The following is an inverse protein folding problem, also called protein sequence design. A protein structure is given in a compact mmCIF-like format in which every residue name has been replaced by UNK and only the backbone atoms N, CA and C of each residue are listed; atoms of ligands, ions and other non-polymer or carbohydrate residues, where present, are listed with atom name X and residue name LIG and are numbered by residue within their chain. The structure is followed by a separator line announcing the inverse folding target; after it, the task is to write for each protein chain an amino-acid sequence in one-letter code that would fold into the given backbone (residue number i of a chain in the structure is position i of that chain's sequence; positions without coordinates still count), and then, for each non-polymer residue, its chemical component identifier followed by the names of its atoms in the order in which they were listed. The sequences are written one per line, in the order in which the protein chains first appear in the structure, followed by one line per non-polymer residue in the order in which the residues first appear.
data_IF_926674303597
#
_entry.id   IF_926674303597
#
_cell.length_a   1.000
_cell.length_b   1.000
_cell.length_c   1.000
_cell.angle_alpha   90.00
_cell.angle_beta   90.00
_cell.angle_gamma   90.00
#
_symmetry.space_group_name_H-M   'P 1'
#
loop_
_entity.id
_entity.type
_entity.pdbx_description
1 polymer ?
#
# COMPACT_ATOMS: atom_id res chain seq x y z
N UNK A 1 -64.04 -18.49 51.34
CA UNK A 1 -63.54 -17.21 51.67
C UNK A 1 -62.10 -17.05 50.65
N UNK A 2 -62.05 -16.08 49.23
CA UNK A 2 -60.69 -16.62 48.64
C UNK A 2 -59.36 -16.18 48.79
N UNK A 3 -58.64 -17.05 48.47
CA UNK A 3 -57.15 -16.35 48.86
C UNK A 3 -56.50 -15.07 47.60
N UNK A 4 -56.11 -14.35 48.95
CA UNK A 4 -55.25 -13.01 48.24
C UNK A 4 -53.89 -13.34 47.47
N UNK A 5 -53.91 -13.23 46.13
CA UNK A 5 -52.88 -13.57 44.93
C UNK A 5 -51.89 -12.08 45.34
N UNK A 6 -50.97 -11.79 46.01
CA UNK A 6 -50.24 -10.72 44.91
C UNK A 6 -48.74 -10.68 44.56
N UNK A 7 -49.56 -10.03 43.62
CA UNK A 7 -49.24 -10.09 42.03
C UNK A 7 -47.77 -9.56 42.15
N UNK A 8 -46.22 -10.32 41.93
CA UNK A 8 -44.89 -9.21 42.29
C UNK A 8 -45.45 -8.72 40.66
N UNK A 9 -45.34 -6.97 40.64
CA UNK A 9 -44.46 -6.34 39.96
C UNK A 9 -43.02 -5.91 39.45
N UNK A 10 -42.75 -6.92 37.95
CA UNK A 10 -41.77 -6.98 37.63
C UNK A 10 -41.29 -6.07 37.03
N UNK A 11 -39.75 -5.48 37.50
CA UNK A 11 -39.41 -4.50 36.89
C UNK A 11 -39.42 -4.15 35.30
N UNK A 12 -39.63 -3.30 34.85
CA UNK A 12 -40.02 -3.36 33.61
C UNK A 12 -37.91 -2.81 33.38
N UNK A 13 -37.47 -3.44 32.89
CA UNK A 13 -36.02 -3.04 32.88
C UNK A 13 -36.13 -2.03 31.38
N UNK A 14 -36.01 -0.30 31.05
CA UNK A 14 -35.57 0.24 30.70
C UNK A 14 -34.61 -0.29 29.67
N UNK A 15 -35.21 -0.47 28.70
CA UNK A 15 -34.43 -0.94 27.10
C UNK A 15 -33.27 0.34 27.35
N UNK A 16 -32.37 0.29 27.67
CA UNK A 16 -31.34 1.67 26.97
C UNK A 16 -31.09 1.82 25.58
N UNK A 17 -31.55 3.18 25.30
CA UNK A 17 -31.62 3.00 23.67
C UNK A 17 -30.16 2.25 23.15
N UNK A 18 -30.30 1.92 21.93
CA UNK A 18 -29.27 1.62 21.28
C UNK A 18 -28.56 2.68 20.71
N UNK A 19 -27.88 3.44 21.50
CA UNK A 19 -26.73 4.21 20.66
C UNK A 19 -25.82 3.50 19.25
N UNK A 20 -26.71 3.65 18.11
CA UNK A 20 -26.20 3.50 17.35
C UNK A 20 -25.26 4.21 17.17
N UNK A 21 -23.61 3.95 17.16
CA UNK A 21 -22.56 4.60 17.09
C UNK A 21 -22.17 4.76 15.83
N UNK A 22 -22.64 6.29 14.78
CA UNK A 22 -22.56 6.55 13.63
C UNK A 22 -20.73 5.95 13.01
N UNK A 23 -20.92 5.23 12.90
CA UNK A 23 -19.22 4.68 12.26
C UNK A 23 -18.67 5.61 11.26
N UNK A 24 -17.83 5.77 11.16
CA UNK A 24 -16.96 6.86 10.70
C UNK A 24 -16.77 6.40 9.47
N UNK A 25 -17.31 7.52 8.23
CA UNK A 25 -17.91 6.62 6.64
C UNK A 25 -16.38 5.99 6.41
N UNK A 26 -16.66 5.09 5.86
CA UNK A 26 -15.42 4.08 5.15
C UNK A 26 -14.73 4.21 4.91
N UNK A 27 -14.69 5.43 3.71
CA UNK A 27 -13.67 6.15 3.02
C UNK A 27 -13.31 7.45 2.98
N UNK A 28 -14.18 8.44 4.05
CA UNK A 28 -14.31 9.72 4.11
C UNK A 28 -13.18 10.29 5.56
N UNK A 29 -12.86 9.31 5.98
CA UNK A 29 -12.04 9.65 7.26
C UNK A 29 -10.33 10.38 7.05
N UNK A 30 -9.82 10.90 7.90
CA UNK A 30 -8.64 11.77 7.96
C UNK A 30 -7.59 10.71 7.60
N UNK A 31 -7.35 9.37 8.35
CA UNK A 31 -6.56 8.90 7.87
C UNK A 31 -6.39 7.93 6.53
N UNK A 32 -7.28 7.83 5.86
CA UNK A 32 -7.66 7.65 4.61
C UNK A 32 -7.25 8.58 3.76
N UNK A 33 -7.67 10.00 4.20
CA UNK A 33 -6.71 11.16 3.19
C UNK A 33 -5.14 11.46 3.15
N UNK A 34 -4.90 10.69 4.67
CA UNK A 34 -3.29 10.70 4.25
C UNK A 34 -2.84 9.57 3.63
N UNK A 35 -3.56 8.68 3.95
CA UNK A 35 -3.34 7.28 3.14
C UNK A 35 -3.14 7.78 1.71
N UNK A 36 -4.39 7.94 0.91
CA UNK A 36 -4.06 8.89 -0.16
C UNK A 36 -3.18 9.86 -1.07
N UNK A 37 -2.73 10.47 0.15
CA UNK A 37 -1.58 11.69 -0.08
C UNK A 37 -0.49 10.70 -0.06
N UNK A 38 -0.20 9.74 0.70
CA UNK A 38 1.24 8.75 0.61
C UNK A 38 1.02 8.40 -0.56
N UNK A 39 -0.38 7.68 -1.02
CA UNK A 39 -0.87 6.19 -2.12
C UNK A 39 0.09 7.61 -3.47
N UNK A 40 -0.54 8.71 -3.40
CA UNK A 40 -0.25 9.34 -4.61
C UNK A 40 1.29 9.60 -4.96
N UNK A 41 1.60 9.77 -3.63
CA UNK A 41 3.27 10.29 -3.83
C UNK A 41 4.11 8.63 -4.52
N UNK A 42 3.59 7.39 -3.63
CA UNK A 42 4.46 6.38 -4.27
C UNK A 42 3.70 6.32 -5.11
N UNK A 43 2.92 6.50 -6.09
CA UNK A 43 2.20 6.00 -7.43
C UNK A 43 2.74 7.03 -8.39
N UNK A 44 2.97 8.12 -7.61
CA UNK A 44 3.48 9.31 -9.37
C UNK A 44 5.40 8.90 -8.94
N UNK A 45 5.82 7.82 -7.73
CA UNK A 45 6.97 7.79 -8.37
C UNK A 45 7.22 6.18 -9.26
N UNK A 46 6.56 5.40 -8.71
CA UNK A 46 6.65 4.29 -9.54
C UNK A 46 6.16 4.67 -10.97
N UNK A 47 5.29 5.31 -11.10
CA UNK A 47 4.96 5.76 -12.67
C UNK A 47 5.67 6.48 -12.86
N UNK A 48 6.86 7.53 -12.67
CA UNK A 48 7.80 8.10 -13.36
C UNK A 48 8.81 7.11 -13.65
N UNK A 49 9.32 6.14 -12.68
CA UNK A 49 9.90 5.27 -12.64
C UNK A 49 10.24 4.55 -13.82
N UNK A 50 9.47 4.00 -13.42
CA UNK A 50 8.40 2.99 -15.11
C UNK A 50 8.57 3.59 -16.44
N UNK A 51 7.81 5.13 -16.17
CA UNK A 51 7.78 5.46 -17.67
C UNK A 51 9.47 5.79 -17.79
N UNK A 52 9.93 6.23 -17.12
CA UNK A 52 11.58 6.44 -17.58
C UNK A 52 12.37 4.99 -17.91
N UNK A 53 11.69 3.85 -16.98
CA UNK A 53 12.19 2.70 -18.06
C UNK A 53 11.66 1.83 -18.99
N UNK A 54 10.59 2.70 -19.62
CA UNK A 54 9.56 2.28 -20.57
C UNK A 54 10.39 3.19 -21.95
N UNK A 55 10.94 4.48 -21.36
CA UNK A 55 11.61 5.79 -22.74
C UNK A 55 13.04 5.47 -22.66
N UNK A 56 13.72 4.35 -22.32
CA UNK A 56 14.84 4.25 -22.21
C UNK A 56 15.67 3.20 -23.22
N UNK A 57 15.98 3.06 -24.44
CA UNK A 57 16.39 1.92 -25.41
C UNK A 57 17.78 1.25 -24.58
N UNK A 58 17.83 1.56 -23.71
CA UNK A 58 19.40 0.48 -23.15
C UNK A 58 18.30 0.08 -21.82
N UNK A 59 17.41 0.34 -21.17
CA UNK A 59 17.24 -0.07 -20.15
C UNK A 59 17.49 -1.47 -19.78
N UNK A 60 17.40 -2.77 -20.85
CA UNK A 60 17.51 -4.09 -20.41
C UNK A 60 19.58 -3.85 -20.07
N UNK A 61 20.23 -3.50 -20.84
CA UNK A 61 21.37 -3.53 -20.64
C UNK A 61 22.29 -2.78 -19.63
N UNK A 62 21.23 -1.68 -19.24
CA UNK A 62 21.24 -0.87 -17.72
C UNK A 62 21.00 -1.69 -16.44
N UNK A 63 19.91 -2.16 -16.75
CA UNK A 63 19.24 -3.35 -15.46
C UNK A 63 20.18 -4.48 -15.26
N UNK A 64 21.16 -5.04 -16.45
CA UNK A 64 22.06 -5.87 -16.49
C UNK A 64 22.81 -5.35 -15.59
N UNK A 65 23.90 -4.24 -15.61
CA UNK A 65 24.94 -3.43 -15.26
C UNK A 65 24.40 -3.65 -13.65
N UNK A 66 23.03 -2.75 -13.46
CA UNK A 66 22.87 -2.25 -12.34
C UNK A 66 23.11 -3.67 -11.62
N UNK A 67 22.14 -5.34 -12.07
CA UNK A 67 22.24 -6.26 -10.86
C UNK A 67 23.71 -6.55 -10.82
N UNK A 68 24.62 -7.10 -11.66
CA UNK A 68 25.98 -7.45 -11.96
C UNK A 68 26.67 -6.85 -10.97
N UNK A 69 26.47 -5.11 -10.86
CA UNK A 69 27.36 -4.25 -10.00
C UNK A 69 27.10 -4.24 -8.98
N UNK A 70 25.25 -5.00 -8.50
CA UNK A 70 25.22 -4.56 -6.98
C UNK A 70 25.97 -5.53 -5.94
N UNK A 71 25.99 -4.87 -5.03
CA UNK A 71 26.96 -5.76 -3.73
C UNK A 71 25.62 -7.11 -3.14
N UNK A 72 24.47 -6.61 -3.53
CA UNK A 72 23.62 -7.66 -2.83
C UNK A 72 23.51 -9.05 -3.68
N UNK A 73 24.42 -8.73 -5.13
CA UNK A 73 24.04 -9.77 -6.08
C UNK A 73 25.00 -10.87 -5.78
N UNK A 74 26.32 -10.20 -4.86
CA UNK A 74 27.48 -10.95 -4.95
C UNK A 74 26.98 -11.87 -3.19
N UNK A 75 26.98 -10.72 -1.97
CA UNK A 75 26.57 -11.56 -0.88
C UNK A 75 25.72 -11.33 -0.57
N UNK A 76 24.76 -10.91 -0.75
CA UNK A 76 23.31 -10.46 -0.35
C UNK A 76 22.30 -11.36 -0.52
N UNK A 77 21.14 -11.25 0.66
CA UNK A 77 19.96 -12.15 0.48
C UNK A 77 19.27 -12.88 -0.23
N UNK A 78 19.49 -12.47 -1.27
CA UNK A 78 18.93 -12.53 -2.85
C UNK A 78 19.72 -13.10 -3.53
N UNK A 79 21.23 -12.86 -3.33
CA UNK A 79 22.47 -13.22 -4.32
C UNK A 79 21.65 -15.03 -4.90
N UNK A 80 21.83 -16.18 -4.38
CA UNK A 80 21.52 -17.46 -5.02
C UNK A 80 20.16 -17.47 -6.01
N UNK A 81 19.12 -16.45 -5.87
CA UNK A 81 17.83 -16.17 -6.37
C UNK A 81 17.91 -15.71 -7.58
N UNK A 82 18.93 -14.60 -7.47
CA UNK A 82 19.77 -13.55 -8.79
C UNK A 82 20.62 -14.35 -9.54
N UNK A 83 21.52 -15.00 -8.83
CA UNK A 83 22.20 -15.82 -10.04
C UNK A 83 21.28 -16.82 -11.03
N UNK A 84 20.82 -17.86 -10.08
CA UNK A 84 19.90 -18.69 -10.56
C UNK A 84 18.44 -18.09 -11.73
N UNK A 85 17.75 -17.59 -11.21
CA UNK A 85 17.04 -16.72 -11.77
C UNK A 85 16.99 -15.62 -12.92
N UNK A 86 17.18 -14.76 -12.11
CA UNK A 86 17.31 -13.09 -12.76
C UNK A 86 18.25 -13.02 -14.09
N UNK A 87 20.19 -13.57 -13.36
CA UNK A 87 20.79 -12.95 -14.33
C UNK A 87 20.64 -13.99 -15.96
N UNK A 88 20.00 -15.25 -15.81
CA UNK A 88 20.29 -16.01 -16.91
C UNK A 88 18.86 -15.25 -17.35
N UNK A 89 17.89 -15.19 -17.31
CA UNK A 89 16.54 -14.09 -18.25
C UNK A 89 16.39 -12.86 -17.93
N UNK A 90 17.87 -11.86 -17.58
CA UNK A 90 17.70 -10.45 -17.60
C UNK A 90 16.58 -9.78 -18.20
N UNK A 91 16.91 -10.08 -19.47
CA UNK A 91 15.64 -9.41 -20.08
C UNK A 91 14.02 -9.65 -19.82
N UNK A 92 13.66 -10.43 -19.59
CA UNK A 92 12.64 -10.82 -19.22
C UNK A 92 12.09 -10.04 -17.73
N UNK A 93 13.02 -10.36 -16.67
CA UNK A 93 12.87 -9.85 -15.56
C UNK A 93 13.48 -8.20 -15.05
N UNK A 94 13.86 -7.45 -16.48
CA UNK A 94 13.81 -6.29 -16.87
C UNK A 94 12.39 -5.57 -17.49
N UNK A 95 11.97 -6.06 -18.33
CA UNK A 95 10.55 -5.78 -18.77
C UNK A 95 9.63 -6.15 -17.66
N UNK A 96 9.53 -7.50 -16.82
CA UNK A 96 8.88 -7.20 -15.67
C UNK A 96 8.91 -6.01 -14.34
N UNK A 97 10.23 -5.47 -14.64
CA UNK A 97 10.30 -4.71 -13.86
C UNK A 97 9.29 -3.20 -13.94
N UNK A 98 9.77 -2.84 -15.67
CA UNK A 98 9.48 -2.27 -16.08
C UNK A 98 7.47 -1.57 -16.10
N UNK A 99 6.84 -3.05 -16.73
CA UNK A 99 5.46 -3.30 -15.97
C UNK A 99 4.92 -3.19 -14.74
N UNK A 100 5.34 -3.49 -14.11
CA UNK A 100 5.15 -3.56 -13.07
C UNK A 100 5.81 -2.05 -12.56
N UNK A 101 6.51 -1.58 -12.21
CA UNK A 101 6.46 -0.17 -11.71
C UNK A 101 5.50 0.56 -12.69
N UNK A 102 5.59 0.69 -13.74
CA UNK A 102 4.19 1.29 -14.57
C UNK A 102 2.93 1.16 -13.88
N UNK A 103 2.56 -0.16 -14.10
CA UNK A 103 1.35 -0.77 -13.15
C UNK A 103 0.80 -0.30 -11.84
N UNK A 104 2.15 -0.83 -10.95
CA UNK A 104 1.71 -0.06 -9.57
C UNK A 104 1.57 1.15 -9.34
N UNK A 105 2.58 2.13 -10.10
CA UNK A 105 2.15 3.70 -10.00
C UNK A 105 0.43 3.79 -10.36
N UNK A 106 -0.26 3.52 -11.30
CA UNK A 106 -1.24 3.42 -12.03
C UNK A 106 -2.10 3.26 -10.70
N UNK A 107 -2.37 2.00 -10.45
CA UNK A 107 -3.34 1.63 -9.93
C UNK A 107 -3.20 1.98 -8.33
N UNK A 108 -1.86 2.60 -7.91
CA UNK A 108 -2.04 3.86 -6.34
C UNK A 108 -2.75 4.87 -6.51
N UNK A 109 -2.26 5.38 -8.21
CA UNK A 109 -2.81 6.71 -8.40
C UNK A 109 -4.08 6.70 -8.57
N UNK A 110 -5.06 5.78 -8.99
CA UNK A 110 -6.20 5.76 -9.38
C UNK A 110 -6.89 5.38 -7.98
N UNK A 111 -6.57 4.26 -6.69
CA UNK A 111 -6.97 4.43 -6.21
C UNK A 111 -6.61 5.54 -4.57
N UNK A 112 -5.41 6.52 -4.66
CA UNK A 112 -5.51 7.51 -4.42
C UNK A 112 -6.71 8.43 -4.68
N UNK A 113 -6.99 8.58 -5.91
CA UNK A 113 -8.42 9.58 -6.57
C UNK A 113 -9.56 9.07 -6.21
N UNK A 114 -9.69 7.77 -5.77
CA UNK A 114 -10.86 7.37 -5.44
C UNK A 114 -10.91 7.73 -3.94
N UNK A 115 -10.51 7.50 -3.14
CA UNK A 115 -10.39 8.13 -1.67
C UNK A 115 -10.45 9.15 -1.53
N UNK A 116 -9.83 10.25 -2.41
CA UNK A 116 -9.81 11.31 -2.58
C UNK A 116 -11.09 12.23 -3.22
N UNK A 117 -11.74 11.43 -4.30
CA UNK A 117 -12.90 11.70 -4.49
C UNK A 117 -14.61 11.54 -3.37
N UNK A 118 -13.75 10.65 -2.35
CA UNK A 118 -15.10 10.19 -1.43
C UNK A 118 -15.11 12.23 -0.10
N UNK A 119 -14.24 12.66 -0.39
CA UNK A 119 -14.25 14.22 -0.01
C UNK A 119 -14.58 15.15 -1.08
N UNK A 120 -15.14 14.97 -1.78
CA UNK A 120 -16.06 16.19 -2.80
C UNK A 120 -17.61 15.64 -2.07
N UNK A 121 -18.16 16.72 -1.94
CA UNK A 121 -19.53 16.58 -1.93
C UNK A 121 -20.26 16.83 -3.10
N UNK A 122 -21.55 16.18 -2.66
CA UNK A 122 -22.74 16.01 -3.80
C UNK A 122 -22.62 14.69 -4.41
N UNK A 123 -22.68 14.61 -5.81
CA UNK A 123 -23.16 13.28 -6.59
C UNK A 123 -21.35 12.59 -6.66
N UNK A 124 -20.85 13.23 -7.06
CA UNK A 124 -19.07 13.23 -6.77
C UNK A 124 -18.75 11.85 -5.81
N UNK A 125 -19.08 12.44 -4.68
CA UNK A 125 -18.59 11.59 -3.26
C UNK A 125 -19.50 10.58 -3.22
N UNK A 126 -20.38 10.22 -3.83
CA UNK A 126 -21.35 9.33 -3.21
C UNK A 126 -20.58 7.73 -3.58
N UNK A 127 -21.19 7.25 -2.71
CA UNK A 127 -20.44 5.54 -2.53
C UNK A 127 -21.13 4.84 -3.82
N UNK A 128 -20.70 4.10 -4.57
CA UNK A 128 -20.19 3.23 -5.26
C UNK A 128 -19.80 1.85 -5.50
N UNK A 129 -20.57 0.62 -5.71
CA UNK A 129 -20.66 -0.33 -5.17
C UNK A 129 -18.83 -0.80 -6.26
N UNK A 130 -18.14 -0.84 -6.70
CA UNK A 130 -16.63 -0.77 -7.32
C UNK A 130 -15.58 -0.85 -6.34
N UNK A 131 -15.60 0.24 -5.09
CA UNK A 131 -15.02 0.74 -4.41
C UNK A 131 -14.23 -0.44 -3.30
N UNK A 132 -15.04 -1.70 -3.03
CA UNK A 132 -14.39 -2.46 -2.33
C UNK A 132 -13.47 -3.61 -3.33
N UNK A 133 -13.60 -3.53 -4.50
CA UNK A 133 -12.46 -4.10 -5.32
C UNK A 133 -11.52 -3.32 -5.79
N UNK A 134 -11.65 -1.87 -5.96
CA UNK A 134 -10.19 -0.97 -6.02
C UNK A 134 -9.79 -1.01 -4.71
N UNK A 135 -10.17 -0.77 -3.34
CA UNK A 135 -9.63 -1.56 -2.20
C UNK A 135 -8.82 -2.56 -2.24
N UNK A 136 -9.36 -3.28 -2.39
CA UNK A 136 -8.43 -4.25 -2.56
C UNK A 136 -7.15 -4.96 -3.87
N UNK A 137 -7.28 -4.42 -4.92
CA UNK A 137 -6.55 -3.98 -6.00
C UNK A 137 -4.84 -3.12 -4.98
N UNK A 138 -5.63 -1.96 -4.78
CA UNK A 138 -5.03 -0.56 -4.23
C UNK A 138 -3.77 -1.58 -3.05
N UNK A 139 -4.58 -2.41 -2.14
CA UNK A 139 -3.27 -3.00 -0.95
C UNK A 139 -2.49 -3.71 -1.61
N UNK A 140 -3.08 -4.17 -2.56
CA UNK A 140 -2.38 -5.55 -2.99
C UNK A 140 -0.76 -5.03 -3.93
N UNK A 141 -1.02 -3.80 -4.90
CA UNK A 141 -0.36 -2.80 -5.46
C UNK A 141 0.54 -2.54 -4.04
N UNK A 142 0.07 -1.85 -2.73
CA UNK A 142 1.22 -1.30 -1.91
C UNK A 142 1.95 -2.01 -1.32
N UNK A 143 1.33 -3.72 -1.14
CA UNK A 143 2.54 -4.47 -0.69
C UNK A 143 3.52 -4.95 -1.94
N UNK A 144 2.71 -4.97 -3.25
CA UNK A 144 4.14 -5.21 -4.09
C UNK A 144 4.92 -3.82 -4.55
N UNK A 145 4.26 -2.60 -3.89
CA UNK A 145 5.52 -1.75 -4.29
C UNK A 145 6.62 -1.62 -2.77
N UNK A 146 6.24 -2.38 -1.69
CA UNK A 146 6.98 -2.14 -0.56
C UNK A 146 7.63 -3.21 -0.81
N UNK A 147 7.48 -4.69 -1.37
CA UNK A 147 8.06 -6.14 -1.83
C UNK A 147 9.17 -5.57 -3.19
N UNK A 148 8.71 -4.76 -3.79
CA UNK A 148 9.52 -4.08 -5.05
C UNK A 148 10.72 -3.45 -4.35
N UNK A 149 10.65 -2.01 -3.57
CA UNK A 149 11.68 -1.32 -2.77
C UNK A 149 12.31 -2.18 -2.11
N UNK A 150 11.68 -3.32 -1.13
CA UNK A 150 13.10 -4.22 -0.19
C UNK A 150 13.56 -4.84 -1.45
N UNK A 151 13.14 -5.25 -1.90
CA UNK A 151 13.93 -6.39 -3.07
C UNK A 151 15.22 -5.43 -3.79
N UNK A 152 14.82 -3.99 -4.50
CA UNK A 152 16.08 -3.29 -4.60
C UNK A 152 16.99 -2.73 -3.37
N UNK A 153 16.07 -2.04 -2.24
CA UNK A 153 17.14 -2.06 -1.39
C UNK A 153 18.10 -3.34 -0.94
N UNK A 154 18.16 -4.66 -1.02
CA UNK A 154 18.34 -5.70 -0.73
C UNK A 154 19.56 -5.95 -1.98
N UNK A 155 19.39 -5.99 -3.04
CA UNK A 155 20.63 -5.62 -4.18
C UNK A 155 21.38 -4.77 -3.91
N UNK A 156 20.97 -3.74 -3.76
CA UNK A 156 21.80 -2.21 -3.50
C UNK A 156 22.53 -2.58 -2.20
N UNK A 157 22.43 -3.29 -1.41
CA UNK A 157 23.41 -4.12 0.10
C UNK A 157 22.92 -3.16 0.87
N UNK A 158 21.68 -2.40 1.05
CA UNK A 158 21.23 -0.96 1.96
C UNK A 158 21.63 -1.96 3.20
N UNK A 159 21.66 -0.85 3.91
CA UNK A 159 22.03 -1.36 5.95
C UNK A 159 20.30 -0.16 6.51
N UNK A 160 20.23 -1.33 7.52
CA UNK A 160 19.31 -0.39 8.00
C UNK A 160 19.47 0.51 8.36
N UNK A 161 19.06 1.65 8.95
CA UNK A 161 19.10 3.08 8.91
C UNK A 161 19.98 3.14 10.45
N UNK A 162 20.99 3.75 10.92
CA UNK A 162 21.77 3.84 11.91
C UNK A 162 22.59 5.25 11.91
N UNK A 163 22.85 5.60 13.23
CA UNK A 163 23.16 7.02 13.99
C UNK A 163 24.86 6.71 13.15
N UNK A 164 25.12 7.28 12.07
CA UNK A 164 26.78 7.32 11.44
C UNK A 164 27.04 9.01 11.40
N UNK A 165 27.91 9.21 12.54
CA UNK A 165 28.75 10.42 12.47
C UNK A 165 29.65 10.37 11.12
N UNK A 166 29.26 11.80 10.74
CA UNK A 166 30.46 12.31 9.41
C UNK A 166 29.73 11.85 7.79
N UNK A 167 28.11 11.94 8.14
CA UNK A 167 27.01 11.74 7.53
C UNK A 167 26.02 12.41 7.22
N UNK A 168 25.91 13.67 7.98
CA UNK A 168 25.71 14.93 8.02
C UNK A 168 24.92 15.81 6.67
N UNK A 169 25.33 15.46 5.15
CA UNK A 169 24.73 16.09 4.75
C UNK A 169 24.69 14.37 2.98
N UNK A 170 24.18 13.59 3.80
CA UNK A 170 23.38 12.43 3.29
C UNK A 170 22.03 12.39 4.20
N UNK A 171 21.16 11.07 3.10
CA UNK A 171 19.83 10.86 3.82
C UNK A 171 19.79 9.59 5.25
N UNK A 172 19.68 9.85 5.99
CA UNK A 172 19.79 8.58 7.42
C UNK A 172 18.86 7.40 6.72
N UNK A 173 17.83 7.36 6.23
CA UNK A 173 16.97 6.22 5.55
C UNK A 173 17.03 6.61 3.76
N UNK A 174 17.87 5.32 3.38
CA UNK A 174 17.67 4.92 2.08
C UNK A 174 16.43 5.37 1.47
N UNK A 175 16.12 5.53 -0.19
CA UNK A 175 14.70 6.15 -0.32
C UNK A 175 13.94 4.63 -0.64
N UNK A 176 14.73 3.52 -1.03
CA UNK A 176 14.01 2.08 -1.25
C UNK A 176 13.05 1.58 0.12
N UNK A 177 13.98 2.23 1.19
CA UNK A 177 13.86 1.58 2.58
C UNK A 177 12.83 2.56 3.10
N UNK A 178 12.79 3.60 2.58
CA UNK A 178 11.97 4.73 3.24
C UNK A 178 10.40 3.97 2.43
N UNK A 179 9.90 3.40 1.23
CA UNK A 179 9.41 3.42 0.60
C UNK A 179 8.84 1.91 1.33
N UNK A 180 9.19 0.97 1.72
CA UNK A 180 8.91 0.11 2.37
C UNK A 180 8.00 0.15 3.35
N UNK A 181 7.60 1.07 4.78
CA UNK A 181 6.65 1.24 5.02
C UNK A 181 5.32 1.94 4.75
N UNK A 182 5.92 2.97 3.74
CA UNK A 182 4.96 3.78 3.44
C UNK A 182 4.11 2.89 2.57
N UNK A 183 4.59 1.67 1.53
CA UNK A 183 3.48 0.67 0.73
C UNK A 183 2.62 0.22 2.03
N UNK A 184 3.61 -0.42 3.42
CA UNK A 184 2.89 -1.21 4.03
C UNK A 184 1.57 -0.72 4.39
N UNK A 185 1.73 0.78 4.97
CA UNK A 185 1.21 1.45 5.20
C UNK A 185 -0.14 1.36 4.30
N UNK A 186 -0.12 1.82 3.13
CA UNK A 186 -1.53 2.16 2.11
C UNK A 186 -1.94 0.60 1.95
N UNK A 187 -1.06 -0.26 2.17
CA UNK A 187 -1.50 -1.67 1.53
C UNK A 187 -2.67 -2.39 3.30
N UNK A 188 -2.30 -2.02 4.33
CA UNK A 188 -2.81 -1.87 5.65
C UNK A 188 -4.10 -1.24 5.44
N UNK A 189 -4.25 0.29 5.26
CA UNK A 189 -5.30 1.64 5.18
C UNK A 189 -6.23 0.93 4.15
N UNK A 190 -5.85 0.66 3.15
CA UNK A 190 -6.89 0.01 1.94
C UNK A 190 -7.47 -1.25 1.97
N UNK A 191 -6.52 -2.17 2.63
CA UNK A 191 -7.27 -3.95 3.17
C UNK A 191 -8.30 -3.45 4.12
N UNK A 192 -8.08 -2.37 5.18
CA UNK A 192 -8.64 -2.06 6.08
C UNK A 192 -10.24 -1.57 5.78
N UNK A 193 -10.10 -1.00 4.60
CA UNK A 193 -10.99 -0.44 3.44
C UNK A 193 -11.98 -1.31 2.96
N UNK A 194 -11.25 -1.80 2.64
CA UNK A 194 -11.60 -3.52 1.41
C UNK A 194 -12.71 -3.95 2.43
N UNK A 195 -12.22 -4.71 3.51
CA UNK A 195 -12.89 -5.03 4.46
C UNK A 195 -14.53 -4.53 5.27
N UNK A 196 -14.27 -3.05 5.38
CA UNK A 196 -15.63 -2.40 5.81
C UNK A 196 -16.83 -2.38 5.05
N UNK A 197 -16.41 -2.04 3.32
CA UNK A 197 -17.02 -2.04 2.06
C UNK A 197 -17.15 -3.17 1.65
N UNK A 198 -16.97 -4.74 1.65
CA UNK A 198 -17.04 -5.97 1.21
C UNK A 198 -18.28 -6.42 2.12
N UNK A 199 -18.53 -5.72 3.30
CA UNK A 199 -19.57 -5.82 4.53
C UNK A 199 -20.71 -5.37 4.78
N UNK A 200 -21.13 -4.05 3.73
CA UNK A 200 -21.70 -3.71 3.82
C UNK A 200 -22.47 -3.57 2.42
N UNK A 201 -22.32 -4.51 1.31
CA UNK A 201 -22.88 -5.32 0.18
C UNK A 201 -22.92 -6.37 0.47
#
# INVERSE_FOLDING_TARGET
MNKGMNTMQRPVRSAAPNVTMRRLPASGNTALAASALIQAALGIEFLLSGLNKFADPNFVRNFQAFVDGSPGTQNGLLAGLIHTLVQPNIAFFAGLTEYTELGLGIVLLLGALEVGRRRLSGRVGVEHGYEAPVALVAALAGLAAAGLSLSIALLMGESLPTITPGRALTTAIPVELLLVPLGIAVAWMEAGRFRVLHRAH
#
